data_IF_017348710642
#
_entry.id   IF_017348710642
#
_cell.length_a   1.000
_cell.length_b   1.000
_cell.length_c   1.000
_cell.angle_alpha   90.00
_cell.angle_beta   90.00
_cell.angle_gamma   90.00
#
_symmetry.space_group_name_H-M   'P 1'
#
loop_
_entity.id
_entity.type
_entity.pdbx_description
1 polymer ?
#
# COMPACT_ATOMS: atom_id res chain seq x y z
N UNK A 1 33.80 -18.66 -13.11
CA UNK A 1 33.28 -17.81 -12.51
C UNK A 1 32.15 -18.06 -12.48
N UNK A 2 31.28 -18.74 -11.45
CA UNK A 2 29.84 -19.44 -11.76
C UNK A 2 28.37 -18.67 -11.78
N UNK A 3 28.03 -18.71 -12.81
CA UNK A 3 26.62 -17.89 -12.64
C UNK A 3 25.92 -18.07 -11.55
N UNK A 4 25.73 -17.22 -10.41
CA UNK A 4 24.89 -16.99 -9.59
C UNK A 4 23.52 -17.28 -10.20
N UNK A 5 22.84 -18.24 -10.57
CA UNK A 5 21.49 -18.27 -10.68
C UNK A 5 20.54 -18.02 -9.17
N UNK A 6 19.90 -16.99 -9.10
CA UNK A 6 18.50 -16.50 -8.48
C UNK A 6 18.32 -17.75 -7.05
N UNK A 7 19.06 -17.22 -6.46
CA UNK A 7 18.81 -17.51 -4.84
C UNK A 7 17.27 -16.11 -4.44
N UNK A 8 16.30 -16.88 -4.51
CA UNK A 8 15.45 -15.86 -3.86
C UNK A 8 16.16 -14.97 -2.65
N UNK A 9 16.01 -13.42 -2.73
CA UNK A 9 17.20 -13.12 -1.90
C UNK A 9 15.58 -13.25 -0.60
N UNK A 10 16.36 -12.99 0.52
CA UNK A 10 15.70 -13.06 1.82
C UNK A 10 13.93 -12.68 1.84
N UNK A 11 13.65 -11.40 1.51
CA UNK A 11 12.62 -10.73 1.16
C UNK A 11 11.86 -11.68 0.32
N UNK A 12 11.77 -12.18 -1.11
CA UNK A 12 11.22 -13.22 -1.67
C UNK A 12 10.97 -14.31 -0.80
N UNK A 13 11.99 -14.59 -0.44
CA UNK A 13 11.18 -15.90 0.28
C UNK A 13 10.36 -16.04 1.46
N UNK A 14 10.74 -15.01 2.32
CA UNK A 14 9.64 -14.52 3.70
C UNK A 14 8.41 -13.97 2.83
N UNK A 15 8.30 -13.29 1.50
CA UNK A 15 6.84 -13.22 1.27
C UNK A 15 6.41 -14.69 0.85
N UNK A 16 6.74 -15.48 0.03
CA UNK A 16 6.32 -16.86 -0.11
C UNK A 16 5.98 -17.43 1.17
N UNK A 17 6.99 -17.76 2.06
CA UNK A 17 6.00 -18.15 3.25
C UNK A 17 4.76 -17.76 4.01
N UNK A 18 4.92 -16.35 3.70
CA UNK A 18 3.75 -15.43 3.96
C UNK A 18 2.63 -15.89 3.48
N UNK A 19 2.61 -15.61 2.06
CA UNK A 19 1.63 -16.30 1.25
C UNK A 19 1.47 -17.48 1.17
N UNK A 20 2.01 -18.83 1.21
CA UNK A 20 1.43 -20.33 1.92
C UNK A 20 0.41 -19.81 3.23
N UNK A 21 1.51 -19.24 4.04
CA UNK A 21 0.10 -18.97 5.27
C UNK A 21 -1.17 -18.58 5.20
N UNK A 22 -0.74 -17.00 4.66
CA UNK A 22 -1.97 -16.73 4.02
C UNK A 22 -3.11 -17.29 3.17
N UNK A 23 -2.60 -18.46 2.12
CA UNK A 23 -3.31 -19.50 1.35
C UNK A 23 -4.27 -20.19 2.07
N UNK A 24 -3.14 -20.97 3.40
CA UNK A 24 -4.44 -21.65 4.08
C UNK A 24 -5.17 -20.97 5.06
N UNK A 25 -4.69 -20.02 6.03
CA UNK A 25 -5.99 -19.15 6.42
C UNK A 25 -6.77 -18.81 5.34
N UNK A 26 -7.10 -18.30 4.26
CA UNK A 26 -8.02 -18.19 3.25
C UNK A 26 -9.10 -19.37 3.36
N UNK A 27 -8.23 -20.30 3.00
CA UNK A 27 -9.01 -22.12 2.36
C UNK A 27 -9.79 -22.46 3.98
N UNK A 28 -9.15 -22.55 4.93
CA UNK A 28 -10.25 -22.08 6.22
C UNK A 28 -11.34 -21.34 6.26
N UNK A 29 -10.66 -20.16 6.10
CA UNK A 29 -12.05 -19.38 6.36
C UNK A 29 -13.21 -19.40 5.20
N UNK A 30 -13.00 -19.51 4.11
CA UNK A 30 -13.65 -20.06 2.68
C UNK A 30 -14.43 -21.63 3.42
N UNK A 31 -13.49 -22.37 3.98
CA UNK A 31 -14.44 -23.47 4.19
C UNK A 31 -15.46 -23.35 5.25
N UNK A 32 -15.58 -22.72 6.30
CA UNK A 32 -16.40 -22.19 7.24
C UNK A 32 -17.14 -21.48 7.15
N UNK A 33 -16.90 -20.42 6.53
CA UNK A 33 -17.67 -19.03 6.47
C UNK A 33 -18.53 -18.80 5.13
N UNK A 34 -17.82 -19.20 3.81
CA UNK A 34 -18.55 -19.28 2.68
C UNK A 34 -19.76 -19.07 2.69
N UNK A 35 -20.86 -18.46 2.20
CA UNK A 35 -22.37 -18.61 2.17
C UNK A 35 -22.39 -19.84 1.33
N UNK A 36 -21.86 -20.58 0.11
CA UNK A 36 -22.22 -21.25 -0.57
C UNK A 36 -20.83 -22.64 -0.52
N UNK A 37 -22.13 -23.89 -1.00
CA UNK A 37 -21.80 -24.93 -0.32
C UNK A 37 -20.99 -25.45 -1.21
N UNK A 38 -20.52 -25.50 -2.63
CA UNK A 38 -19.96 -25.79 -3.42
C UNK A 38 -18.18 -24.91 -3.40
N UNK A 39 -18.31 -23.82 -2.42
CA UNK A 39 -16.98 -23.27 -2.69
C UNK A 39 -16.47 -23.58 -1.15
N UNK A 40 -17.52 -23.95 -0.29
CA UNK A 40 -16.92 -24.58 0.72
C UNK A 40 -16.07 -25.94 0.84
N UNK A 41 -16.97 -26.69 0.21
CA UNK A 41 -16.64 -28.09 -0.73
C UNK A 41 -15.08 -28.38 -1.66
N UNK A 42 -15.09 -27.12 -2.40
CA UNK A 42 -13.67 -26.94 -3.15
C UNK A 42 -12.72 -26.40 -1.84
N UNK A 43 -12.79 -25.42 -1.15
CA UNK A 43 -11.94 -25.20 -0.42
C UNK A 43 -11.54 -26.23 0.45
N UNK A 44 -12.29 -27.01 1.11
CA UNK A 44 -12.20 -28.25 1.93
C UNK A 44 -11.06 -29.22 1.05
N UNK A 45 -11.65 -29.45 0.03
CA UNK A 45 -10.57 -30.00 -0.80
C UNK A 45 -9.65 -29.93 -1.44
N UNK A 46 -9.26 -28.65 -1.64
CA UNK A 46 -8.05 -28.17 -1.71
C UNK A 46 -6.88 -28.01 -0.44
N UNK A 47 -7.67 -27.90 0.64
CA UNK A 47 -7.15 -27.72 1.79
C UNK A 47 -6.88 -29.28 2.31
N UNK A 48 -7.07 -30.21 2.03
CA UNK A 48 -6.68 -31.21 2.72
C UNK A 48 -5.73 -32.08 1.82
N UNK A 49 -5.73 -31.34 0.46
CA UNK A 49 -4.24 -31.78 -0.71
C UNK A 49 -3.28 -31.15 -0.20
N UNK A 50 -2.98 -29.68 0.00
CA UNK A 50 -2.15 -28.92 0.72
C UNK A 50 -1.38 -29.87 1.76
N UNK A 51 -2.91 -29.99 3.39
CA UNK A 51 -2.10 -30.67 4.54
C UNK A 51 -1.63 -31.74 4.29
N UNK A 52 -2.71 -32.73 2.95
CA UNK A 52 -1.87 -34.15 2.33
C UNK A 52 -0.25 -34.02 2.23
N UNK A 53 0.33 -33.24 1.27
CA UNK A 53 1.36 -32.90 0.59
C UNK A 53 2.74 -32.70 1.66
N UNK A 54 1.85 -32.02 2.27
CA UNK A 54 2.86 -31.21 4.20
C UNK A 54 3.51 -32.91 4.92
N UNK A 55 2.48 -33.51 4.97
CA UNK A 55 2.74 -34.76 5.57
C UNK A 55 3.62 -35.74 5.46
N UNK A 56 4.67 -36.50 6.79
CA UNK A 56 5.78 -37.20 6.99
C UNK A 56 5.32 -38.28 5.59
N UNK A 57 6.23 -38.72 5.15
CA UNK A 57 6.17 -40.06 4.12
C UNK A 57 5.35 -41.06 4.97
N UNK A 58 5.90 -41.35 6.15
CA UNK A 58 5.25 -42.61 7.08
C UNK A 58 3.84 -42.47 7.71
N UNK A 59 3.40 -40.81 7.58
CA UNK A 59 1.84 -40.72 7.53
C UNK A 59 1.15 -40.91 6.05
N UNK A 60 1.84 -40.37 5.17
CA UNK A 60 0.96 -40.93 4.07
C UNK A 60 1.18 -42.42 3.29
N UNK A 61 1.87 -43.53 3.87
CA UNK A 61 1.81 -44.18 3.74
C UNK A 61 0.76 -44.79 4.57
N UNK A 62 -0.29 -44.55 5.38
CA UNK A 62 -0.88 -45.02 6.19
C UNK A 62 -2.45 -44.47 6.12
N UNK A 63 -2.14 -43.26 5.40
CA UNK A 63 -3.58 -42.61 4.56
C UNK A 63 -2.78 -42.62 3.25
N UNK A 64 -3.36 -43.35 2.47
CA UNK A 64 -3.48 -43.23 1.07
C UNK A 64 -3.88 -42.25 -0.14
N UNK A 65 -4.47 -41.60 0.17
CA UNK A 65 -5.11 -40.41 -0.15
C UNK A 65 -5.62 -38.70 0.86
N UNK A 66 -5.49 -38.20 -0.21
CA UNK A 66 -6.13 -36.57 0.74
C UNK A 66 -7.47 -36.37 1.52
N UNK A 67 -8.23 -37.48 0.55
CA UNK A 67 -9.58 -37.36 1.25
C UNK A 67 -9.79 -38.04 2.08
N UNK A 68 -8.97 -39.28 3.00
CA UNK A 68 -8.76 -40.32 3.67
C UNK A 68 -8.14 -39.62 4.58
N UNK A 69 -7.94 -38.01 4.99
CA UNK A 69 -7.84 -37.66 6.15
C UNK A 69 -8.93 -37.05 7.15
N UNK A 70 -8.54 -37.88 8.37
CA UNK A 70 -9.77 -37.91 9.51
C UNK A 70 -9.48 -36.36 9.57
N UNK A 71 -10.45 -35.90 10.53
CA UNK A 71 -10.57 -34.73 10.69
C UNK A 71 -9.47 -33.94 12.23
N UNK A 72 -9.34 -34.95 12.97
CA UNK A 72 -7.95 -34.91 13.91
C UNK A 72 -6.93 -34.89 13.16
N UNK A 73 -6.79 -35.62 12.34
CA UNK A 73 -4.78 -35.19 12.10
C UNK A 73 -4.82 -34.29 10.70
N UNK A 74 -6.34 -34.00 10.09
CA UNK A 74 -6.05 -32.60 9.23
C UNK A 74 -5.63 -31.52 10.23
N UNK A 75 -6.73 -31.47 11.56
CA UNK A 75 -6.28 -30.22 12.52
C UNK A 75 -5.36 -29.93 13.07
N UNK A 76 -4.41 -31.55 13.25
CA UNK A 76 -3.36 -31.40 13.69
C UNK A 76 -2.02 -30.99 12.71
N UNK A 77 -2.58 -31.52 11.57
CA UNK A 77 -1.47 -30.80 10.39
C UNK A 77 -1.31 -29.65 10.03
N UNK A 78 -2.70 -29.33 9.74
CA UNK A 78 -3.01 -27.21 10.06
C UNK A 78 -2.08 -26.65 10.79
N UNK A 79 -2.31 -27.03 12.07
CA UNK A 79 -1.61 -26.56 12.94
C UNK A 79 -0.25 -26.42 13.09
N UNK A 80 0.19 -27.72 12.99
CA UNK A 80 1.83 -27.77 12.21
C UNK A 80 2.35 -27.03 11.56
N UNK A 81 1.32 -27.30 10.43
CA UNK A 81 1.79 -26.38 8.93
C UNK A 81 1.83 -24.68 9.38
N UNK A 82 0.88 -24.48 9.69
CA UNK A 82 0.75 -22.65 10.25
C UNK A 82 2.04 -22.78 11.15
N UNK A 83 2.20 -23.49 12.08
CA UNK A 83 3.13 -23.17 13.57
C UNK A 83 4.64 -23.45 12.11
N UNK A 84 5.12 -24.09 11.74
CA UNK A 84 6.10 -24.41 10.71
C UNK A 84 6.42 -22.90 9.87
N UNK A 85 5.62 -22.14 9.14
CA UNK A 85 5.28 -21.53 8.05
C UNK A 85 5.69 -20.23 9.28
N UNK A 86 5.22 -19.79 10.18
CA UNK A 86 5.83 -19.39 11.11
C UNK A 86 6.94 -19.40 11.94
N UNK A 87 7.70 -20.55 12.28
CA UNK A 87 8.85 -20.24 12.55
C UNK A 87 9.62 -20.43 11.49
N UNK A 88 9.44 -21.02 10.48
CA UNK A 88 10.49 -20.78 9.24
C UNK A 88 10.51 -18.86 8.73
N UNK A 89 9.24 -18.26 8.78
CA UNK A 89 9.30 -16.76 8.85
C UNK A 89 9.92 -16.38 9.60
N UNK A 90 10.16 -16.77 11.02
CA UNK A 90 10.50 -16.37 12.04
C UNK A 90 12.32 -16.30 11.91
N UNK A 91 12.48 -17.23 11.17
CA UNK A 91 14.16 -17.24 10.60
C UNK A 91 14.60 -15.89 9.83
N UNK A 92 13.64 -15.09 9.29
CA UNK A 92 13.75 -13.95 9.00
C UNK A 92 13.49 -12.42 9.59
N UNK A 93 13.19 -12.79 11.11
CA UNK A 93 12.62 -12.53 12.08
C UNK A 93 14.42 -11.02 12.65
N UNK A 94 14.90 -11.59 11.92
CA UNK A 94 16.61 -10.67 12.27
C UNK A 94 17.28 -10.11 11.38
N UNK A 95 16.82 -9.98 9.87
CA UNK A 95 17.58 -10.12 8.89
C UNK A 95 17.50 -8.78 8.77
N UNK A 96 18.39 -7.94 8.73
CA UNK A 96 18.54 -6.13 7.72
C UNK A 96 18.20 -6.18 6.61
N UNK A 97 18.72 -7.45 5.85
CA UNK A 97 18.40 -7.84 4.35
C UNK A 97 17.19 -7.76 3.64
N UNK A 98 15.87 -7.96 4.73
CA UNK A 98 14.97 -7.75 4.35
C UNK A 98 14.06 -6.45 4.47
N UNK A 99 14.67 -5.46 5.45
CA UNK A 99 14.14 -4.10 5.33
C UNK A 99 14.97 -3.12 4.42
N UNK A 100 15.68 -3.48 4.24
CA UNK A 100 16.31 -3.29 3.06
C UNK A 100 16.27 -3.49 1.53
N UNK A 101 16.06 -4.83 1.18
CA UNK A 101 15.30 -5.11 0.16
C UNK A 101 13.76 -5.05 -0.02
N UNK A 102 13.38 -4.19 0.86
CA UNK A 102 11.28 -3.55 0.51
C UNK A 102 11.61 -3.08 -0.78
N UNK A 103 10.90 -3.04 -1.66
CA UNK A 103 10.51 -1.97 -2.71
C UNK A 103 10.14 -0.93 -2.51
N UNK A 104 10.31 0.36 -3.03
CA UNK A 104 9.92 1.89 -3.10
C UNK A 104 8.52 1.71 -2.75
N UNK A 105 7.56 1.18 -3.79
CA UNK A 105 6.51 1.11 -3.78
C UNK A 105 5.94 0.88 -2.90
N UNK A 106 6.39 -0.75 -2.10
CA UNK A 106 5.96 -0.63 -0.94
C UNK A 106 5.92 0.03 0.48
N UNK A 107 7.08 0.86 0.72
CA UNK A 107 7.68 1.72 1.33
C UNK A 107 7.02 2.89 1.07
N UNK A 108 6.12 3.39 -0.45
CA UNK A 108 5.34 4.46 -0.21
C UNK A 108 3.91 3.74 0.41
N UNK A 109 3.01 2.84 0.33
CA UNK A 109 2.32 2.34 0.86
C UNK A 109 2.37 2.59 2.57
N UNK A 110 3.33 1.95 2.97
CA UNK A 110 3.71 1.46 4.70
C UNK A 110 3.57 3.00 5.22
N UNK A 111 3.43 4.23 4.00
CA UNK A 111 3.47 5.74 4.81
C UNK A 111 2.62 5.87 5.52
N UNK A 112 1.27 5.56 4.93
CA UNK A 112 0.20 5.54 4.97
C UNK A 112 -0.02 5.44 6.50
N UNK A 113 0.52 4.34 6.72
CA UNK A 113 0.15 3.69 8.18
C UNK A 113 0.41 4.40 9.13
N UNK A 114 -0.47 4.11 10.42
CA UNK A 114 -0.25 4.95 11.40
C UNK A 114 1.14 4.27 12.47
N UNK A 115 1.58 3.20 12.27
CA UNK A 115 2.53 2.21 12.38
C UNK A 115 3.62 2.49 12.19
N UNK A 116 3.95 2.66 11.41
CA UNK A 116 5.47 2.68 10.38
C UNK A 116 5.83 4.27 11.23
N UNK A 117 4.83 5.62 10.70
CA UNK A 117 4.91 7.12 11.21
C UNK A 117 5.09 6.95 12.53
N UNK A 118 4.43 6.69 13.56
CA UNK A 118 5.16 6.41 14.80
C UNK A 118 6.90 6.12 15.47
N UNK A 119 6.92 5.60 14.39
CA UNK A 119 8.67 4.63 14.40
C UNK A 119 9.40 5.61 13.47
N UNK A 120 8.99 7.07 12.55
CA UNK A 120 9.78 7.90 12.00
C UNK A 120 10.58 8.77 13.29
N UNK A 121 11.83 9.19 13.30
CA UNK A 121 12.15 10.39 13.87
C UNK A 121 11.75 11.85 13.35
N UNK A 122 11.58 12.41 15.30
CA UNK A 122 10.65 13.81 15.23
C UNK A 122 11.33 14.85 13.92
N UNK A 123 12.88 14.56 13.73
CA UNK A 123 13.07 15.45 12.96
C UNK A 123 12.86 14.96 11.40
N UNK A 124 12.76 13.68 10.91
CA UNK A 124 12.48 13.68 9.95
C UNK A 124 10.95 13.79 9.36
N UNK A 125 9.93 13.96 10.27
CA UNK A 125 8.47 14.26 10.56
C UNK A 125 8.48 15.50 9.41
N UNK A 126 8.45 16.61 9.14
CA UNK A 126 8.67 17.45 8.28
C UNK A 126 8.53 17.03 6.69
N UNK A 127 9.79 16.17 6.59
CA UNK A 127 9.93 15.63 5.11
C UNK A 127 8.46 14.81 4.97
N UNK A 128 8.12 13.58 6.17
CA UNK A 128 7.43 12.81 5.53
C UNK A 128 5.82 12.93 5.62
N UNK A 129 5.62 14.85 6.34
CA UNK A 129 4.10 15.17 5.64
C UNK A 129 4.35 15.90 4.89
N UNK A 130 5.59 16.87 4.08
CA UNK A 130 5.31 17.29 2.96
C UNK A 130 5.58 16.60 1.91
N UNK A 131 5.85 15.19 1.94
CA UNK A 131 5.72 13.69 1.37
C UNK A 131 4.33 13.59 0.93
N UNK A 132 3.79 12.98 2.46
CA UNK A 132 2.48 12.65 2.14
C UNK A 132 1.21 13.72 1.50
N UNK A 133 1.24 15.22 1.60
CA UNK A 133 0.32 16.51 0.75
C UNK A 133 0.99 15.88 -0.83
N UNK A 134 2.48 15.44 -1.25
CA UNK A 134 2.51 15.72 -2.33
C UNK A 134 1.78 14.52 -3.15
N UNK A 135 1.81 13.28 -2.88
CA UNK A 135 1.65 11.83 -2.72
C UNK A 135 0.48 12.12 -3.02
N UNK A 136 -0.21 11.83 -1.96
CA UNK A 136 -2.28 12.38 -1.59
C UNK A 136 -2.52 13.29 -2.55
N UNK A 137 -2.02 14.93 -2.95
CA UNK A 137 -2.58 15.24 -4.24
C UNK A 137 -2.58 14.60 -5.69
N UNK A 138 -1.59 13.80 -5.77
CA UNK A 138 -1.23 13.28 -7.31
C UNK A 138 -2.04 11.77 -7.19
N UNK A 139 -2.29 11.18 -6.14
CA UNK A 139 -3.00 10.20 -6.34
C UNK A 139 -4.79 10.62 -6.30
N UNK A 140 -4.79 12.06 -5.57
CA UNK A 140 -6.36 12.39 -6.28
C UNK A 140 -6.31 12.89 -7.57
N UNK A 141 -5.32 13.28 -8.02
CA UNK A 141 -5.63 13.92 -9.08
C UNK A 141 -5.93 12.63 -10.59
N UNK A 142 -4.88 11.47 -10.14
CA UNK A 142 -5.25 10.37 -11.05
C UNK A 142 -6.90 9.45 -11.03
N UNK A 143 -6.96 10.13 -9.50
CA UNK A 143 -8.66 9.66 -9.50
C UNK A 143 -9.11 10.00 -9.95
N UNK A 144 -9.63 11.24 -9.96
CA UNK A 144 -10.08 12.45 -10.55
C UNK A 144 -10.24 12.14 -12.08
N UNK A 145 -9.17 12.39 -12.66
CA UNK A 145 -8.72 11.91 -14.05
C UNK A 145 -9.12 10.36 -14.83
N UNK A 146 -9.58 9.57 -14.08
CA UNK A 146 -10.42 8.15 -14.05
C UNK A 146 -11.83 8.40 -14.16
N UNK A 147 -12.27 9.50 -14.10
CA UNK A 147 -13.94 9.90 -13.26
C UNK A 147 -13.91 8.74 -12.23
N UNK A 148 -13.32 8.78 -11.16
CA UNK A 148 -14.09 7.77 -10.21
C UNK A 148 -14.93 8.89 -9.13
N UNK A 149 -15.40 8.06 -8.87
CA UNK A 149 -16.54 8.31 -7.41
C UNK A 149 -15.83 10.03 -6.67
N UNK A 150 -17.06 10.72 -6.77
CA UNK A 150 -16.23 12.09 -5.57
C UNK A 150 -17.12 11.95 -5.06
N UNK A 151 -16.47 12.00 -3.76
CA UNK A 151 -17.43 12.34 -2.59
C UNK A 151 -17.66 14.43 -2.10
N UNK A 152 -18.31 14.48 -1.30
CA UNK A 152 -19.02 15.62 -1.00
C UNK A 152 -17.58 16.81 -0.37
N UNK A 153 -16.63 16.29 0.34
CA UNK A 153 -15.64 16.64 0.73
C UNK A 153 -14.36 16.62 -0.55
N UNK A 154 -14.06 15.29 -1.59
CA UNK A 154 -13.25 15.53 -2.72
C UNK A 154 -13.93 16.93 -3.44
N UNK A 155 -15.44 16.83 -4.34
CA UNK A 155 -16.11 17.97 -4.62
C UNK A 155 -15.30 19.65 -3.73
N UNK A 156 -15.07 19.91 -2.93
CA UNK A 156 -14.39 21.03 -2.01
C UNK A 156 -13.01 21.56 -2.99
N UNK A 157 -12.48 19.91 -3.04
CA UNK A 157 -11.00 20.04 -3.12
C UNK A 157 -11.16 20.95 -4.90
N UNK A 158 -11.79 19.68 -5.58
CA UNK A 158 -12.42 20.35 -6.79
C UNK A 158 -12.83 21.91 -7.26
N UNK A 159 -13.22 22.18 -6.48
CA UNK A 159 -13.82 23.58 -6.95
C UNK A 159 -12.43 24.44 -6.22
N UNK A 160 -11.76 23.89 -5.20
CA UNK A 160 -10.72 24.92 -4.94
C UNK A 160 -9.71 24.82 -5.98
N UNK A 161 -9.60 23.57 -6.44
CA UNK A 161 -8.18 23.30 -7.67
C UNK A 161 -8.69 24.10 -8.95
N UNK A 162 -10.26 24.02 -9.24
CA UNK A 162 -10.49 25.14 -10.51
C UNK A 162 -10.50 25.87 -10.14
N UNK A 163 -10.83 26.72 -8.85
CA UNK A 163 -10.27 28.16 -8.81
C UNK A 163 -8.92 28.51 -8.93
N UNK A 164 -8.02 27.92 -8.82
CA UNK A 164 -6.64 27.83 -8.70
C UNK A 164 -6.26 28.05 -10.13
N UNK A 165 -6.48 26.72 -10.88
CA UNK A 165 -6.42 26.82 -12.22
C UNK A 165 -6.32 27.28 -12.84
N UNK A 166 -7.84 27.98 -12.99
CA UNK A 166 -8.29 29.23 -13.68
C UNK A 166 -7.50 30.89 -13.56
N UNK A 167 -7.28 30.72 -12.55
CA UNK A 167 -6.31 31.38 -12.14
C UNK A 167 -4.89 31.72 -12.68
N UNK A 168 -4.30 30.45 -13.17
CA UNK A 168 -3.01 30.15 -13.27
C UNK A 168 -3.79 30.37 -14.75
N UNK A 169 -3.95 29.73 -15.76
CA UNK A 169 -4.40 29.72 -16.83
C UNK A 169 -4.94 31.30 -17.65
N UNK A 170 -5.32 32.15 -16.53
CA UNK A 170 -5.04 33.63 -16.95
C UNK A 170 -4.34 34.14 -16.60
N UNK A 171 -3.16 33.80 -15.89
CA UNK A 171 -2.03 34.61 -15.06
C UNK A 171 -0.92 34.39 -16.19
N UNK A 172 -1.87 32.89 -16.92
CA UNK A 172 -0.43 32.78 -18.26
C UNK A 172 -0.40 33.64 -19.07
N UNK A 173 -1.68 34.88 -19.44
CA UNK A 173 -1.87 35.45 -20.73
C UNK A 173 -1.57 36.93 -20.29
N UNK A 174 -1.06 37.07 -19.03
CA UNK A 174 -0.14 38.62 -18.28
C UNK A 174 0.82 38.40 -18.22
N UNK A 175 1.61 39.63 -18.70
CA UNK A 175 3.06 39.77 -19.02
C UNK A 175 3.84 40.17 -17.83
N UNK A 176 3.39 41.31 -17.06
CA UNK A 176 4.05 41.29 -15.46
C UNK A 176 3.43 40.63 -14.29
N UNK A 177 4.28 40.73 -13.15
CA UNK A 177 3.55 40.01 -11.78
C UNK A 177 2.60 40.70 -11.60
N UNK A 178 2.33 41.77 -11.24
CA UNK A 178 1.23 42.39 -11.02
C UNK A 178 -0.28 41.96 -11.77
N UNK A 179 -0.10 41.69 -12.40
CA UNK A 179 -0.92 41.61 -14.00
C UNK A 179 -1.51 39.98 -13.24
N UNK A 180 -0.68 38.93 -12.70
CA UNK A 180 -0.81 37.77 -13.16
C UNK A 180 -1.32 37.82 -11.63
N UNK A 181 -0.59 38.17 -10.78
CA UNK A 181 -1.53 38.34 -9.29
C UNK A 181 -2.75 38.54 -9.19
N UNK A 182 -3.15 39.94 -9.87
CA UNK A 182 -4.38 40.03 -10.28
C UNK A 182 -5.45 39.14 -10.61
N UNK A 183 -4.65 38.90 -12.42
CA UNK A 183 -5.35 37.59 -12.97
C UNK A 183 -5.87 36.53 -12.12
N UNK A 184 -5.13 35.79 -11.41
CA UNK A 184 -5.41 34.55 -9.87
C UNK A 184 -6.29 35.00 -9.26
N UNK A 185 -6.46 36.24 -9.35
CA UNK A 185 -7.48 36.41 -7.68
C UNK A 185 -9.27 36.73 -8.13
N UNK A 186 -8.65 37.17 -9.68
CA UNK A 186 -10.05 37.63 -10.44
C UNK A 186 -10.97 36.27 -11.44
N UNK A 187 -9.81 35.32 -11.43
CA UNK A 187 -10.49 34.27 -12.01
C UNK A 187 -10.76 33.30 -11.02
N UNK A 188 -10.39 33.32 -10.08
CA UNK A 188 -10.67 32.30 -8.93
C UNK A 188 -11.38 32.76 -8.22
N UNK A 189 -12.03 34.25 -8.18
CA UNK A 189 -13.52 34.50 -7.79
C UNK A 189 -14.67 34.71 -8.36
N UNK A 190 -14.20 34.41 -9.65
CA UNK A 190 -15.31 34.04 -11.32
C UNK A 190 -15.47 32.54 -10.78
N UNK A 191 -14.71 31.43 -11.00
CA UNK A 191 -14.65 29.90 -10.39
C UNK A 191 -15.61 29.64 -9.31
N UNK A 192 -15.44 30.15 -8.30
CA UNK A 192 -16.55 30.48 -7.18
C UNK A 192 -17.69 30.94 -7.05
N UNK A 193 -17.71 31.73 -8.02
CA UNK A 193 -19.67 32.62 -8.23
C UNK A 193 -20.24 32.11 -9.17
N UNK A 194 -19.47 31.37 -10.29
CA UNK A 194 -20.25 31.59 -11.66
C UNK A 194 -20.45 29.74 -12.40
N UNK A 195 -19.61 28.80 -11.93
CA UNK A 195 -19.35 27.25 -12.02
C UNK A 195 -20.07 26.90 -11.13
N UNK A 196 -21.25 26.33 -11.27
CA UNK A 196 -22.66 25.40 -11.08
C UNK A 196 -21.73 24.02 -11.53
N UNK A 197 -21.44 23.60 -12.15
CA UNK A 197 -21.72 22.41 -12.70
C UNK A 197 -20.28 21.45 -12.87
N UNK A 198 -19.53 20.32 -12.70
CA UNK A 198 -18.46 19.38 -12.77
C UNK A 198 -18.04 19.60 -14.36
N UNK A 199 -18.77 19.15 -15.20
CA UNK A 199 -18.35 19.54 -16.51
C UNK A 199 -17.61 20.47 -17.01
N UNK A 200 -18.30 21.86 -16.41
CA UNK A 200 -17.62 23.49 -17.26
C UNK A 200 -16.65 23.40 -16.00
N UNK A 201 -15.81 22.98 -15.04
CA UNK A 201 -14.93 23.10 -14.18
C UNK A 201 -13.62 22.14 -14.24
N UNK A 202 -13.49 21.54 -15.58
CA UNK A 202 -13.10 19.90 -15.56
C UNK A 202 -12.02 20.42 -15.37
N UNK A 203 -11.73 21.45 -16.58
CA UNK A 203 -10.09 21.62 -17.28
C UNK A 203 -9.57 22.37 -16.29
N UNK A 204 -10.51 23.17 -15.48
CA UNK A 204 -9.39 23.92 -14.59
C UNK A 204 -9.47 23.34 -13.42
N UNK A 205 -9.95 22.56 -12.98
CA UNK A 205 -9.69 21.71 -11.96
C UNK A 205 -8.76 20.77 -12.05
N UNK A 206 -8.43 20.08 -13.44
CA UNK A 206 -7.38 19.36 -14.09
C UNK A 206 -5.81 20.57 -13.65
N UNK A 207 -5.60 21.75 -14.18
CA UNK A 207 -4.75 22.36 -14.40
C UNK A 207 -4.49 22.64 -12.76
N UNK A 208 -5.68 23.07 -12.06
CA UNK A 208 -4.72 23.46 -11.02
C UNK A 208 -4.78 22.19 -9.99
N UNK A 209 -5.01 21.18 -9.65
CA UNK A 209 -4.08 20.31 -9.41
C UNK A 209 -3.04 19.50 -10.12
N UNK A 210 -2.91 19.80 -11.09
CA UNK A 210 -1.32 19.80 -11.42
C UNK A 210 -0.47 20.90 -11.12
N UNK A 211 -1.20 22.29 -10.77
CA UNK A 211 -0.25 23.15 -9.77
C UNK A 211 -0.24 22.73 -8.76
N UNK A 212 -1.05 22.56 -7.95
CA UNK A 212 -0.92 21.93 -6.52
C UNK A 212 -0.16 20.99 -6.23
N UNK A 213 0.22 19.64 -7.25
CA UNK A 213 0.72 18.60 -6.84
C UNK A 213 2.81 19.27 -7.38
N UNK A 214 2.74 20.02 -8.53
CA UNK A 214 3.73 20.64 -8.99
C UNK A 214 4.63 21.24 -6.89
N UNK A 215 3.39 22.28 -6.55
CA UNK A 215 3.60 23.41 -5.59
C UNK A 215 4.18 22.11 -4.23
N UNK A 216 3.76 20.95 -4.14
CA UNK A 216 3.56 20.32 -3.02
C UNK A 216 5.01 19.13 -3.32
N UNK A 217 5.15 18.94 -4.92
CA UNK A 217 6.69 18.25 -5.10
C UNK A 217 8.14 19.44 -4.70
N UNK A 218 7.83 20.71 -5.18
CA UNK A 218 8.46 21.75 -4.95
C UNK A 218 9.00 21.85 -3.08
N UNK A 219 7.80 22.19 -2.32
CA UNK A 219 7.86 22.35 -1.21
C UNK A 219 8.48 21.29 -0.02
N UNK A 220 8.38 19.67 -1.08
CA UNK A 220 8.56 18.49 -0.56
C UNK A 220 10.34 18.61 -0.85
N UNK A 221 10.66 18.83 -1.64
CA UNK A 221 12.16 19.00 -2.18
C UNK A 221 12.88 19.70 -1.34
N UNK A 222 12.39 21.17 -1.20
CA UNK A 222 12.78 22.23 -0.58
C UNK A 222 12.89 21.96 0.90
N UNK A 223 12.23 21.07 1.54
CA UNK A 223 12.34 21.27 3.19
C UNK A 223 13.26 18.95 2.90
N UNK A 224 13.25 18.07 2.25
CA UNK A 224 14.12 16.96 2.11
C UNK A 224 15.35 17.66 1.88
N UNK A 225 15.81 18.44 1.61
CA UNK A 225 16.89 19.01 1.15
C UNK A 225 18.28 17.78 0.55
N UNK A 226 17.37 17.13 -0.25
CA UNK A 226 18.50 15.74 -0.50
C UNK A 226 17.78 14.31 -0.06
N UNK A 227 17.23 14.51 1.46
CA UNK A 227 17.11 13.22 1.88
C UNK A 227 16.16 12.33 1.37
N UNK A 228 16.43 11.21 0.93
CA UNK A 228 15.51 10.23 0.39
C UNK A 228 14.41 9.60 1.09
N UNK A 229 13.15 10.18 0.90
CA UNK A 229 12.25 9.54 1.88
C UNK A 229 12.34 7.88 2.00
N UNK A 230 12.50 7.01 1.40
CA UNK A 230 12.64 5.96 1.21
C UNK A 230 13.15 5.36 2.17
N UNK A 231 14.61 6.21 2.16
CA UNK A 231 15.10 5.93 3.74
C UNK A 231 15.00 6.11 4.82
N UNK A 232 14.28 7.13 4.94
CA UNK A 232 13.65 7.44 5.80
C UNK A 232 12.28 6.28 6.78
N UNK A 233 11.54 5.92 5.79
CA UNK A 233 10.66 5.12 5.93
C UNK A 233 11.63 3.72 6.04
N UNK A 234 11.87 3.51 5.29
CA UNK A 234 12.76 2.00 5.85
C UNK A 234 13.47 2.11 7.55
N UNK A 235 13.77 3.48 7.61
CA UNK A 235 14.50 3.16 8.73
C UNK A 235 13.41 3.17 9.83
N UNK A 236 12.14 4.63 9.86
CA UNK A 236 10.62 3.72 10.31
C UNK A 236 10.41 2.35 10.69
N UNK A 237 10.10 1.21 9.37
CA UNK A 237 10.30 0.05 9.36
C UNK A 237 11.30 -0.95 9.95
N UNK A 238 12.20 -0.30 9.91
CA UNK A 238 13.49 -1.03 10.93
C UNK A 238 13.63 -0.83 12.24
N UNK A 239 13.36 0.31 13.04
CA UNK A 239 12.77 0.56 13.89
C UNK A 239 11.52 0.33 14.78
N UNK A 240 10.43 0.11 13.74
CA UNK A 240 9.25 -1.06 14.54
C UNK A 240 9.77 -2.16 14.62
N UNK A 241 10.35 -2.50 13.59
CA UNK A 241 10.60 -4.26 13.59
C UNK A 241 11.68 -4.69 14.85
N UNK A 242 12.56 -3.87 15.46
CA UNK A 242 13.21 -3.69 16.47
C UNK A 242 12.39 -3.85 17.67
N UNK A 243 11.46 -4.00 18.00
CA UNK A 243 9.97 -3.94 18.71
C UNK A 243 9.48 -4.71 18.69
N UNK A 244 8.92 -4.81 17.50
CA UNK A 244 7.77 -5.81 17.05
C UNK A 244 7.85 -6.47 15.66
N UNK A 245 8.63 -7.15 15.58
CA UNK A 245 9.07 -7.56 14.18
C UNK A 245 7.50 -8.33 13.48
N UNK A 246 6.97 -9.43 14.06
CA UNK A 246 5.95 -9.91 13.91
C UNK A 246 5.08 -8.85 12.64
N UNK A 247 4.83 -7.79 13.61
CA UNK A 247 3.64 -6.37 13.43
C UNK A 247 4.37 -5.76 11.91
N UNK A 248 5.44 -5.61 11.96
CA UNK A 248 6.35 -4.93 10.76
C UNK A 248 6.27 -5.29 9.94
N UNK A 249 6.52 -6.87 9.85
CA UNK A 249 6.54 -7.59 8.34
C UNK A 249 4.99 -8.05 8.07
N UNK A 250 4.05 -8.04 8.76
CA UNK A 250 3.10 -8.04 8.19
C UNK A 250 2.47 -7.28 8.02
N UNK A 251 3.07 -5.72 8.16
CA UNK A 251 2.30 -4.93 7.20
C UNK A 251 3.13 -4.83 6.07
N UNK A 252 4.50 -4.95 5.79
CA UNK A 252 5.03 -5.38 4.91
C UNK A 252 4.39 -6.08 3.79
N UNK A 253 3.69 -7.35 4.27
CA UNK A 253 3.36 -8.33 3.52
C UNK A 253 2.05 -7.63 2.79
N UNK A 254 1.31 -7.15 3.88
CA UNK A 254 -0.08 -6.58 3.40
C UNK A 254 0.23 -5.52 2.39
N UNK A 255 1.23 -4.27 2.58
CA UNK A 255 1.37 -3.10 1.52
C UNK A 255 1.92 -3.66 0.11
N UNK A 256 2.96 -4.67 0.02
CA UNK A 256 3.27 -5.35 -1.13
C UNK A 256 1.91 -6.53 -1.89
N UNK A 257 1.26 -6.64 -1.21
CA UNK A 257 -0.33 -7.26 -2.00
C UNK A 257 -1.44 -6.10 -1.68
N UNK A 258 -1.30 -5.09 -1.41
CA UNK A 258 -1.91 -3.76 -1.90
C UNK A 258 -3.42 -4.06 -0.86
N UNK A 259 -2.96 -4.76 0.16
CA UNK A 259 -4.24 -4.84 1.57
C UNK A 259 -4.05 -4.59 2.78
N UNK A 260 -2.96 -3.56 2.49
CA UNK A 260 -2.84 -2.94 3.98
C UNK A 260 -5.00 -1.20 3.85
N UNK A 261 -5.28 -1.84 5.04
CA UNK A 261 -6.13 -0.83 5.62
C UNK A 261 -5.49 0.18 5.91
N UNK A 262 -6.36 1.46 5.39
CA UNK A 262 -5.46 3.08 5.93
C UNK A 262 -6.35 2.90 7.48
N UNK A 263 -5.48 2.44 8.22
CA UNK A 263 -5.66 2.16 9.86
C UNK A 263 -5.20 4.01 10.39
#
# INVERSE_FOLDING_TARGET
MTNNQDQPNDYQQYLSLMDARGKLSTLVKTEKEDPREDKKKEAFGKLQKELYDFLPENLKSAHPSPEKLNEELLNTTLSTRMHSLTKEAGRYFNLESIVRDIPEKTLDRLLKTQYVDKHIPAEDKPIVNAYKQYIGVKDFMSRYESGGAINPEEQKVIYSAAAHGAGEIEAEKSQDRQGKEFARAMAAAAVAQRFVSPEKIKEFAKKGLEVQAKEAEESYKLIAKGKNIQDIVRGGVKALAEKNFPLAFELVYRAERDKLEEE
#
